data_IF_140397136898
#
_entry.id   IF_140397136898
#
_cell.length_a   1.000
_cell.length_b   1.000
_cell.length_c   1.000
_cell.angle_alpha   90.00
_cell.angle_beta   90.00
_cell.angle_gamma   90.00
#
_symmetry.space_group_name_H-M   'P 1'
#
loop_
_entity.id
_entity.type
_entity.pdbx_description
1 polymer ?
#
# COMPACT_ATOMS: atom_id res chain seq x y z
N UNK A 1 16.72 36.03 31.45
CA UNK A 1 17.44 35.36 30.14
C UNK A 1 17.70 33.69 30.37
N UNK A 2 17.16 33.15 29.56
CA UNK A 2 17.78 31.61 29.28
C UNK A 2 17.47 30.74 30.01
N UNK A 3 16.75 29.88 29.63
CA UNK A 3 16.13 28.92 28.51
C UNK A 3 15.14 28.26 28.88
N UNK A 4 14.46 28.23 27.77
CA UNK A 4 12.89 27.63 27.99
C UNK A 4 13.33 26.09 26.98
N UNK A 5 14.18 25.32 28.01
CA UNK A 5 14.46 23.50 27.33
C UNK A 5 12.90 22.75 26.90
N UNK A 6 12.42 22.91 25.19
CA UNK A 6 11.75 22.18 24.85
C UNK A 6 12.18 20.78 24.96
N UNK A 7 12.06 19.86 25.46
CA UNK A 7 11.92 18.88 24.84
C UNK A 7 11.22 17.78 24.21
N UNK A 8 11.88 18.00 23.13
CA UNK A 8 10.72 17.19 22.07
C UNK A 8 11.26 15.24 22.00
N UNK A 9 10.13 15.27 22.99
CA UNK A 9 9.57 13.48 23.03
C UNK A 9 8.73 13.62 20.99
N UNK A 10 9.86 13.03 20.44
CA UNK A 10 9.54 12.48 18.77
C UNK A 10 8.71 11.39 19.59
N UNK A 11 7.39 11.01 19.63
CA UNK A 11 6.92 9.66 19.88
C UNK A 11 6.59 9.49 18.48
N UNK A 12 7.43 8.31 18.16
CA UNK A 12 7.42 7.20 17.27
C UNK A 12 6.08 6.36 17.77
N UNK A 13 4.69 6.94 16.54
CA UNK A 13 3.89 5.94 16.80
C UNK A 13 3.62 5.49 15.56
N UNK A 14 4.25 4.23 15.16
CA UNK A 14 3.67 3.16 14.39
C UNK A 14 2.52 2.84 15.22
N UNK A 15 1.24 2.86 13.91
CA UNK A 15 0.19 2.35 14.53
C UNK A 15 -1.29 3.19 13.75
N UNK A 16 -1.59 1.83 12.55
CA UNK A 16 -2.07 1.31 11.97
C UNK A 16 -3.48 1.61 12.01
N UNK A 17 -4.35 3.00 12.23
CA UNK A 17 -5.75 2.86 12.67
C UNK A 17 -6.62 2.42 11.89
N UNK A 18 -6.57 1.39 11.68
CA UNK A 18 -7.13 0.45 10.96
C UNK A 18 -8.78 0.01 11.67
N UNK A 19 -9.97 0.87 11.99
CA UNK A 19 -10.69 1.02 12.93
C UNK A 19 -11.68 -0.44 12.11
N UNK A 20 -12.05 -1.31 13.09
CA UNK A 20 -12.18 -2.31 13.19
C UNK A 20 -13.91 -2.61 13.03
N UNK A 21 -14.41 -3.57 12.16
CA UNK A 21 -15.85 -4.46 11.90
C UNK A 21 -16.42 -3.57 10.54
N UNK A 22 -15.27 -3.87 9.59
CA UNK A 22 -16.37 -4.72 8.44
C UNK A 22 -15.45 -5.95 8.09
N UNK A 23 -16.52 -7.33 7.31
CA UNK A 23 -16.55 -8.50 7.74
C UNK A 23 -14.80 -9.06 7.68
N UNK A 24 -14.38 -9.69 8.35
CA UNK A 24 -13.02 -10.65 8.92
C UNK A 24 -12.34 -10.59 7.65
N UNK A 25 -13.38 -10.90 6.31
CA UNK A 25 -12.68 -10.67 4.77
C UNK A 25 -12.44 -9.92 4.08
N UNK A 26 -13.12 -8.96 4.57
CA UNK A 26 -12.54 -7.51 3.83
C UNK A 26 -11.04 -7.08 4.27
N UNK A 27 -10.99 -7.08 5.63
CA UNK A 27 -9.93 -6.77 6.10
C UNK A 27 -8.79 -7.78 6.01
N UNK A 28 -8.90 -8.86 5.55
CA UNK A 28 -7.79 -10.21 5.17
C UNK A 28 -7.48 -9.27 3.81
N UNK A 29 -8.60 -9.44 2.81
CA UNK A 29 -8.18 -8.74 1.36
C UNK A 29 -8.03 -7.36 1.32
N UNK A 30 -7.81 -6.54 2.07
CA UNK A 30 -7.66 -4.96 1.92
C UNK A 30 -6.32 -4.70 2.46
N UNK A 31 -5.40 -6.19 3.31
CA UNK A 31 -4.33 -6.11 3.56
C UNK A 31 -3.28 -6.29 2.88
N UNK A 32 -4.23 -7.43 1.77
CA UNK A 32 -3.44 -7.94 0.35
C UNK A 32 -3.13 -6.93 -0.34
N UNK A 33 -4.02 -6.86 -0.55
CA UNK A 33 -4.54 -5.63 -1.56
C UNK A 33 -3.19 -4.10 -1.02
N UNK A 34 -2.96 -3.62 0.37
CA UNK A 34 -1.94 -2.88 0.63
C UNK A 34 -0.52 -3.29 0.65
N UNK A 35 -0.10 -4.65 0.86
CA UNK A 35 0.86 -5.48 0.65
C UNK A 35 1.33 -5.36 -0.39
N UNK A 36 0.44 -5.54 -1.66
CA UNK A 36 0.84 -5.49 -3.29
C UNK A 36 1.11 -3.87 -3.74
N UNK A 37 0.72 -3.05 -3.42
CA UNK A 37 0.55 -1.86 -3.66
C UNK A 37 2.22 -1.12 -2.93
N UNK A 38 2.45 -1.61 -1.59
CA UNK A 38 4.07 -1.39 -0.97
C UNK A 38 4.85 -1.84 -2.01
N UNK A 39 4.74 -3.20 -2.48
CA UNK A 39 5.55 -4.05 -2.78
C UNK A 39 5.96 -3.45 -4.35
N UNK A 40 4.89 -2.60 -4.90
CA UNK A 40 4.86 -1.76 -6.22
C UNK A 40 5.46 -0.33 -5.79
N UNK A 41 5.05 -0.20 -4.99
CA UNK A 41 5.46 1.85 -5.14
C UNK A 41 6.55 1.88 -3.67
N UNK A 42 6.63 0.94 -2.91
CA UNK A 42 7.27 1.37 -1.96
C UNK A 42 6.76 1.30 -0.21
N UNK A 43 7.38 0.69 0.94
CA UNK A 43 6.88 0.92 2.25
C UNK A 43 6.37 1.56 2.54
N UNK A 44 6.31 3.16 1.99
CA UNK A 44 6.45 4.28 2.39
C UNK A 44 4.85 4.60 1.67
N UNK A 45 4.27 4.31 0.74
CA UNK A 45 3.35 4.90 0.11
C UNK A 45 2.10 4.51 1.49
N UNK A 46 1.68 5.96 1.21
CA UNK A 46 0.49 6.31 2.37
C UNK A 46 -0.93 5.95 1.42
N UNK A 47 -1.67 4.52 1.27
CA UNK A 47 -3.09 4.48 1.12
C UNK A 47 -4.24 4.76 1.80
N UNK A 48 -4.78 5.14 1.31
CA UNK A 48 -6.60 5.44 1.50
C UNK A 48 -7.44 4.92 0.79
N UNK A 49 -8.22 3.82 1.70
CA UNK A 49 -9.42 3.21 1.08
C UNK A 49 -10.79 4.15 0.45
N UNK A 50 -10.77 4.00 -1.29
CA UNK A 50 -12.30 4.99 -1.55
C UNK A 50 -13.55 4.45 -1.93
N UNK A 51 -13.50 3.29 -1.84
CA UNK A 51 -14.61 2.45 -1.90
C UNK A 51 -14.29 0.83 -2.44
N UNK A 52 -15.46 -0.17 -1.83
CA UNK A 52 -15.51 -1.41 -1.85
C UNK A 52 -16.45 -1.57 -2.75
N UNK A 53 -16.52 -2.62 -3.25
CA UNK A 53 -17.84 -3.73 -4.57
C UNK A 53 -17.60 -4.76 -4.39
N UNK A 54 -18.35 -5.64 -3.86
CA UNK A 54 -18.66 -6.89 -4.08
C UNK A 54 -18.79 -7.11 -6.17
N UNK A 55 -17.72 -7.68 -6.54
CA UNK A 55 -18.15 -8.02 -7.91
C UNK A 55 -17.95 -9.66 -8.14
N UNK A 56 -18.17 -9.91 -9.09
CA UNK A 56 -18.35 -11.74 -9.62
C UNK A 56 -16.98 -12.44 -9.40
N UNK A 57 -16.30 -11.77 -9.38
CA UNK A 57 -14.40 -12.02 -9.38
C UNK A 57 -13.75 -11.89 -8.08
N UNK A 58 -14.57 -11.36 -7.00
CA UNK A 58 -14.14 -11.43 -5.69
C UNK A 58 -15.17 -9.79 -5.45
N UNK A 59 -13.68 -9.29 -4.93
CA UNK A 59 -14.09 -7.61 -3.98
C UNK A 59 -13.10 -6.77 -4.46
N UNK A 60 -14.05 -5.72 -5.21
CA UNK A 60 -13.11 -5.13 -5.83
C UNK A 60 -13.03 -3.52 -5.14
N UNK A 61 -12.02 -2.99 -4.79
CA UNK A 61 -11.04 -1.68 -3.78
C UNK A 61 -10.94 -0.99 -4.54
N UNK A 62 -11.32 0.29 -4.63
CA UNK A 62 -10.11 1.63 -4.78
C UNK A 62 -9.67 2.08 -3.86
N UNK A 63 -7.65 2.12 -4.27
CA UNK A 63 -7.43 3.12 -2.74
C UNK A 63 -6.33 3.58 -3.83
N UNK A 64 -6.88 5.39 -3.10
CA UNK A 64 -5.98 6.32 -3.59
C UNK A 64 -4.64 5.64 -2.65
N UNK A 65 -3.33 5.87 -3.81
CA UNK A 65 -1.80 5.42 -3.51
C UNK A 65 -1.40 6.69 -3.34
N UNK A 66 -0.46 7.41 -2.29
CA UNK A 66 0.40 8.44 -2.50
C UNK A 66 1.55 7.83 -2.44
N UNK A 67 2.34 7.55 -3.37
CA UNK A 67 3.69 6.94 -3.15
C UNK A 67 5.15 8.21 -2.93
N UNK A 68 6.27 8.33 -1.97
CA UNK A 68 6.59 9.24 -1.45
C UNK A 68 7.32 9.95 -2.21
N UNK A 69 7.95 9.44 -3.48
CA UNK A 69 8.03 9.73 -4.86
C UNK A 69 7.80 10.46 -5.92
N UNK A 70 6.35 10.93 -5.64
CA UNK A 70 5.42 11.31 -6.79
C UNK A 70 4.09 11.44 -6.33
N UNK A 71 2.95 11.66 -7.55
CA UNK A 71 1.50 12.32 -7.28
C UNK A 71 0.63 11.07 -6.79
N UNK A 72 -0.48 11.26 -6.02
CA UNK A 72 -1.42 10.70 -5.74
C UNK A 72 -1.91 10.05 -6.83
N UNK A 73 -2.02 8.75 -6.80
CA UNK A 73 -2.97 7.88 -7.88
C UNK A 73 -3.77 6.95 -7.74
N UNK A 74 -4.61 6.73 -8.34
CA UNK A 74 -5.98 5.62 -7.63
C UNK A 74 -5.46 4.20 -8.63
N UNK A 75 -5.11 3.08 -7.43
CA UNK A 75 -5.41 1.85 -7.64
C UNK A 75 -6.15 1.29 -7.60
N UNK A 76 -6.44 0.44 -8.57
CA UNK A 76 -7.89 -0.69 -8.39
C UNK A 76 -7.32 -2.30 -7.75
N UNK A 77 -7.43 -2.39 -7.01
CA UNK A 77 -7.88 -4.06 -6.76
C UNK A 77 -8.45 -5.08 -6.44
N UNK A 78 -8.62 -6.08 -7.07
CA UNK A 78 -9.46 -7.20 -7.18
C UNK A 78 -8.80 -7.97 -6.41
N UNK A 79 -9.31 -8.42 -5.14
CA UNK A 79 -9.50 -9.66 -4.24
C UNK A 79 -10.45 -10.77 -4.70
N UNK A 80 -9.85 -12.00 -5.19
CA UNK A 80 -10.34 -12.76 -5.39
C UNK A 80 -10.80 -13.79 -4.38
N UNK A 81 -11.50 -14.41 -4.16
CA UNK A 81 -12.13 -15.31 -3.63
C UNK A 81 -11.20 -16.85 -2.84
N UNK A 82 -10.28 -17.21 -3.84
CA UNK A 82 -9.36 -17.94 -3.89
C UNK A 82 -8.19 -17.15 -3.23
N UNK A 83 -7.89 -15.84 -3.18
CA UNK A 83 -6.65 -15.04 -2.11
C UNK A 83 -5.96 -14.45 -3.59
N UNK A 84 -6.17 -14.52 -4.73
CA UNK A 84 -5.02 -14.50 -5.72
C UNK A 84 -5.76 -12.38 -5.76
N UNK A 85 -4.85 -11.83 -5.84
CA UNK A 85 -4.54 -9.95 -5.79
C UNK A 85 -4.43 -9.62 -6.79
N UNK A 86 -5.23 -9.01 -8.02
CA UNK A 86 -5.05 -8.17 -9.00
C UNK A 86 -5.03 -7.07 -8.90
N UNK A 87 -3.97 -5.95 -9.12
CA UNK A 87 -4.01 -4.37 -9.12
C UNK A 87 -3.98 -3.98 -10.39
N UNK A 88 -4.35 -2.74 -10.67
CA UNK A 88 -4.50 -2.08 -11.58
C UNK A 88 -4.61 -0.54 -11.34
N UNK A 89 -3.73 -0.15 -12.67
CA UNK A 89 -3.76 1.77 -12.27
C UNK A 89 -5.43 2.37 -12.35
N UNK A 90 -5.85 3.32 -12.77
CA UNK A 90 -7.16 3.94 -12.92
C UNK A 90 -7.24 4.03 -14.81
N UNK A 91 -6.45 3.53 -15.59
CA UNK A 91 -6.39 2.80 -17.52
C UNK A 91 -6.82 1.96 -17.21
N UNK A 92 -6.75 0.89 -16.63
CA UNK A 92 -6.73 -0.66 -16.26
C UNK A 92 -5.69 -1.46 -16.48
N UNK A 93 -4.22 -0.69 -16.70
CA UNK A 93 -3.25 -1.15 -16.54
C UNK A 93 -2.91 -1.65 -15.39
N UNK A 94 -2.63 -3.51 -15.77
CA UNK A 94 -1.81 -4.54 -14.66
C UNK A 94 -0.73 -3.55 -14.21
N UNK A 95 -0.64 -4.12 -12.56
CA UNK A 95 0.41 -2.96 -12.10
C UNK A 95 1.21 -4.75 -11.18
N UNK A 96 2.72 -4.14 -11.46
CA UNK A 96 3.22 -5.62 -10.83
C UNK A 96 4.58 -4.98 -10.53
N UNK A 97 4.92 -5.75 -9.24
CA UNK A 97 6.32 -5.36 -8.64
C UNK A 97 7.13 -5.57 -9.54
N UNK A 98 8.09 -4.44 -9.43
CA UNK A 98 9.75 -5.02 -10.29
C UNK A 98 10.38 -6.27 -9.00
N UNK A 99 10.66 -7.01 -10.18
CA UNK A 99 11.23 -8.48 -10.12
C UNK A 99 12.68 -7.83 -9.43
N UNK A 100 12.83 -7.53 -8.36
CA UNK A 100 14.61 -7.24 -7.82
C UNK A 100 15.21 -8.53 -8.13
N UNK A 101 15.27 -9.13 -9.29
CA UNK A 101 16.35 -9.94 -9.77
C UNK A 101 17.77 -9.74 -9.04
N UNK A 102 18.10 -10.78 -7.71
CA UNK A 102 19.59 -10.42 -7.27
C UNK A 102 21.07 -10.64 -8.10
N UNK A 103 20.60 -10.42 -9.68
CA UNK A 103 21.39 -11.05 -10.50
C UNK A 103 22.09 -9.02 -10.82
N UNK A 104 21.41 -8.55 -10.44
CA UNK A 104 22.10 -7.13 -10.71
C UNK A 104 22.75 -6.36 -9.24
N UNK A 105 23.74 -7.64 -9.20
CA UNK A 105 24.93 -6.85 -7.52
C UNK A 105 25.82 -6.24 -8.66
N UNK A 106 25.78 -4.81 -8.88
CA UNK A 106 27.11 -4.29 -9.76
C UNK A 106 27.91 -4.10 -8.86
N UNK A 107 28.82 -5.36 -8.76
CA UNK A 107 30.09 -5.25 -7.91
C UNK A 107 31.20 -3.75 -8.30
N UNK A 108 31.01 -2.64 -7.80
CA UNK A 108 32.15 -1.86 -7.40
C UNK A 108 33.12 -2.18 -7.11
N UNK A 109 34.18 -2.44 -8.36
CA UNK A 109 35.26 -3.06 -7.61
C UNK A 109 36.03 -1.86 -8.51
N UNK A 110 36.86 -1.02 -7.05
CA UNK A 110 38.17 0.29 -6.86
C UNK A 110 38.93 -0.13 -8.03
#
# INVERSE_FOLDING_TARGET
MKKIAITLVGVLAAGAAVTAMAGKTDSEQLTACVAGIEAIYGDDARTKLRGVKNVRSGTKMRIKTMPADGDSLMVTCVAAKDGTVVLTDSDGVALTAPAYNTADKVSLND
#
